data_IF_575870872620
#
_entry.id   IF_575870872620
#
_cell.length_a   1.000
_cell.length_b   1.000
_cell.length_c   1.000
_cell.angle_alpha   90.00
_cell.angle_beta   90.00
_cell.angle_gamma   90.00
#
_symmetry.space_group_name_H-M   'P 1'
#
loop_
_entity.id
_entity.type
_entity.pdbx_description
1 polymer ?
#
# COMPACT_ATOMS: atom_id res chain seq x y z
N UNK A 1 69.03 87.53 63.84
CA UNK A 1 68.63 86.60 61.88
C UNK A 1 68.08 85.52 61.81
N UNK A 2 67.00 85.25 61.35
CA UNK A 2 66.66 83.76 61.59
C UNK A 2 66.88 83.21 59.83
N UNK A 3 67.19 81.95 59.64
CA UNK A 3 67.55 81.75 58.28
C UNK A 3 65.46 81.51 57.95
N UNK A 4 65.78 81.17 56.26
CA UNK A 4 64.68 81.09 55.70
C UNK A 4 64.32 79.89 55.63
N UNK A 5 63.08 79.61 55.75
CA UNK A 5 62.62 77.91 55.87
C UNK A 5 62.15 77.36 54.57
N UNK A 6 62.49 76.24 54.26
CA UNK A 6 61.98 75.86 52.92
C UNK A 6 60.42 75.59 52.82
N UNK A 7 60.20 75.71 51.80
CA UNK A 7 58.66 75.95 51.06
C UNK A 7 58.70 74.15 50.75
N UNK A 8 57.96 73.50 51.27
CA UNK A 8 57.83 72.28 51.22
C UNK A 8 56.73 72.35 50.08
N UNK A 9 56.64 71.52 48.46
CA UNK A 9 55.35 71.77 48.03
C UNK A 9 54.24 70.83 48.00
N UNK A 10 53.26 71.41 48.59
CA UNK A 10 51.96 70.09 48.77
C UNK A 10 52.05 69.27 47.20
N UNK A 11 51.59 67.89 48.23
CA UNK A 11 51.66 66.84 47.44
C UNK A 11 50.12 66.95 46.43
N UNK A 12 49.58 67.18 45.14
CA UNK A 12 48.95 67.07 44.56
C UNK A 12 48.50 65.61 44.55
N UNK A 13 46.34 66.21 44.68
CA UNK A 13 45.71 64.96 44.75
C UNK A 13 45.58 63.60 43.69
N UNK A 14 46.01 62.30 44.36
CA UNK A 14 46.15 61.37 43.64
C UNK A 14 45.07 61.45 42.55
N UNK A 15 45.13 61.48 41.12
CA UNK A 15 44.05 60.83 39.96
C UNK A 15 43.33 59.32 40.58
N UNK A 16 42.08 59.44 40.66
CA UNK A 16 41.26 58.34 40.35
C UNK A 16 40.71 58.18 39.06
N UNK A 17 40.95 57.31 38.45
CA UNK A 17 40.44 57.01 37.17
C UNK A 17 38.87 56.63 37.42
N UNK A 18 37.83 57.09 36.84
CA UNK A 18 36.53 56.97 36.84
C UNK A 18 36.17 55.36 36.36
N UNK A 19 35.36 54.75 37.06
CA UNK A 19 35.06 53.38 36.73
C UNK A 19 34.53 53.15 35.89
N UNK A 20 34.58 52.69 34.96
CA UNK A 20 33.89 52.01 33.43
C UNK A 20 32.76 50.79 33.64
N UNK A 21 32.02 51.35 34.50
CA UNK A 21 31.01 49.65 35.61
C UNK A 21 29.74 49.32 34.65
N UNK A 22 29.37 50.38 33.67
CA UNK A 22 27.94 50.80 33.12
C UNK A 22 27.85 49.43 31.92
N UNK A 23 28.49 49.30 31.13
CA UNK A 23 28.28 49.25 29.81
C UNK A 23 28.05 47.39 29.88
N UNK A 24 28.71 47.22 30.78
CA UNK A 24 28.05 45.56 30.87
C UNK A 24 27.02 45.17 31.29
N UNK A 25 26.22 45.62 32.41
CA UNK A 25 25.01 44.62 32.87
C UNK A 25 23.61 45.36 31.67
N UNK A 26 24.15 46.35 30.97
CA UNK A 26 22.71 46.68 29.83
C UNK A 26 22.62 45.91 28.64
N UNK A 27 24.26 45.60 28.26
CA UNK A 27 24.51 44.47 26.87
C UNK A 27 24.01 43.12 27.31
N UNK A 28 24.12 42.86 29.02
CA UNK A 28 23.46 41.68 29.55
C UNK A 28 21.90 41.20 29.44
N UNK A 29 21.84 42.73 29.89
CA UNK A 29 19.87 42.81 30.13
C UNK A 29 19.29 43.00 28.45
N UNK A 30 19.83 43.09 27.50
CA UNK A 30 19.80 43.17 26.08
C UNK A 30 19.25 41.80 25.91
N UNK A 31 20.08 41.05 25.81
CA UNK A 31 20.55 39.29 25.37
C UNK A 31 19.52 39.30 26.01
N UNK A 32 19.43 38.77 27.75
CA UNK A 32 18.20 38.42 28.51
C UNK A 32 17.09 38.11 27.70
N UNK A 33 16.38 39.70 27.30
CA UNK A 33 15.26 39.81 26.80
C UNK A 33 15.11 39.25 25.95
N UNK A 34 16.24 39.66 24.41
CA UNK A 34 15.89 38.93 23.32
C UNK A 34 15.79 37.32 23.38
N UNK A 35 16.44 36.44 24.46
CA UNK A 35 16.27 35.24 24.99
C UNK A 35 14.96 35.01 25.34
N UNK A 36 14.62 35.93 26.35
CA UNK A 36 12.90 35.81 26.69
C UNK A 36 11.94 35.71 25.46
N UNK A 37 12.44 36.85 24.56
CA UNK A 37 11.04 36.81 23.34
C UNK A 37 11.08 36.06 22.20
N UNK A 38 12.24 35.02 22.30
CA UNK A 38 12.65 33.70 21.48
C UNK A 38 11.92 32.77 22.10
N UNK A 39 12.36 32.77 23.06
CA UNK A 39 11.43 31.55 24.42
C UNK A 39 9.87 31.92 24.44
N UNK A 40 9.42 32.89 24.39
CA UNK A 40 8.06 33.18 24.30
C UNK A 40 7.86 32.73 22.79
N UNK A 41 8.18 33.57 21.90
CA UNK A 41 7.72 32.66 20.51
C UNK A 41 7.83 30.93 20.08
N UNK A 42 8.84 30.73 20.40
CA UNK A 42 9.38 29.19 20.29
C UNK A 42 7.80 28.49 21.15
N UNK A 43 7.49 28.75 22.00
CA UNK A 43 6.74 28.29 23.36
C UNK A 43 5.48 28.36 22.35
N UNK A 44 5.01 29.93 21.84
CA UNK A 44 4.07 29.94 20.98
C UNK A 44 4.26 29.19 20.08
N UNK A 45 4.50 29.16 18.64
CA UNK A 45 4.83 28.71 18.01
C UNK A 45 4.74 27.27 17.87
N UNK A 46 4.67 26.38 19.15
CA UNK A 46 5.09 25.42 19.16
C UNK A 46 3.80 24.78 19.53
N UNK A 47 3.05 25.56 20.64
CA UNK A 47 1.69 25.05 21.45
C UNK A 47 0.26 25.33 20.29
N UNK A 48 1.12 26.37 18.96
CA UNK A 48 -0.04 26.14 18.05
C UNK A 48 -0.18 25.15 17.16
N UNK A 49 0.99 24.76 16.68
CA UNK A 49 1.71 23.39 16.05
C UNK A 49 1.22 22.59 16.99
N UNK A 50 1.27 22.48 18.05
CA UNK A 50 0.77 21.04 18.67
C UNK A 50 -0.81 21.02 18.70
N UNK A 51 -1.37 21.99 19.18
CA UNK A 51 -2.81 22.38 19.11
C UNK A 51 -3.53 21.76 17.69
N UNK A 52 -2.71 22.35 16.67
CA UNK A 52 -2.73 22.24 15.08
C UNK A 52 -2.72 20.27 14.85
N UNK A 53 -1.59 19.56 14.77
CA UNK A 53 -1.32 18.16 15.29
C UNK A 53 -2.14 17.51 15.50
N UNK A 54 -2.46 18.06 16.58
CA UNK A 54 -3.55 17.57 17.74
C UNK A 54 -5.06 17.31 16.89
N UNK A 55 -4.97 18.15 16.54
CA UNK A 55 -6.95 18.54 16.03
C UNK A 55 -6.90 17.81 14.27
N UNK A 56 -5.78 18.40 13.97
CA UNK A 56 -5.67 18.39 12.64
C UNK A 56 -5.21 16.86 12.22
N UNK A 57 -4.56 16.39 13.14
CA UNK A 57 -4.53 14.28 12.29
C UNK A 57 -5.43 13.74 12.57
N UNK A 58 -6.83 14.10 14.30
CA UNK A 58 -7.57 12.57 13.81
C UNK A 58 -8.73 13.50 12.85
N UNK A 59 -8.50 14.65 12.01
CA UNK A 59 -9.31 14.92 11.38
C UNK A 59 -8.96 14.54 10.10
N UNK A 60 -8.20 14.45 9.38
CA UNK A 60 -7.35 14.08 8.39
C UNK A 60 -7.77 12.43 8.53
N UNK A 61 -7.51 11.19 9.59
CA UNK A 61 -7.80 9.88 9.79
C UNK A 61 -9.21 9.76 9.67
N UNK A 62 -9.78 10.30 10.17
CA UNK A 62 -11.99 10.42 9.90
C UNK A 62 -12.47 10.77 8.45
N UNK A 63 -11.55 11.85 7.76
CA UNK A 63 -11.74 12.24 6.45
C UNK A 63 -11.33 11.04 5.11
N UNK A 64 -10.05 10.03 5.89
CA UNK A 64 -9.78 9.25 4.86
C UNK A 64 -10.37 7.87 5.30
N UNK A 65 -10.93 7.86 6.75
CA UNK A 65 -12.14 6.84 6.88
C UNK A 65 -13.11 7.26 6.33
N UNK A 66 -13.70 8.67 6.08
CA UNK A 66 -15.15 8.58 5.53
C UNK A 66 -14.59 8.21 4.33
N UNK A 67 -13.76 8.54 3.55
CA UNK A 67 -13.43 8.67 1.77
C UNK A 67 -13.27 6.97 1.79
N UNK A 68 -12.80 5.87 2.40
CA UNK A 68 -12.99 5.00 2.11
C UNK A 68 -13.82 4.12 2.72
N UNK A 69 -14.62 4.37 3.56
CA UNK A 69 -16.23 3.93 4.28
C UNK A 69 -16.89 4.45 2.25
N UNK A 70 -16.49 5.40 2.04
CA UNK A 70 -17.68 5.95 0.71
C UNK A 70 -17.05 4.89 -0.65
N UNK A 71 -15.53 4.67 -0.71
CA UNK A 71 -15.16 3.85 -2.10
C UNK A 71 -15.79 2.93 -1.74
N UNK A 72 -15.92 1.98 -0.63
CA UNK A 72 -16.28 0.57 -0.23
C UNK A 72 -17.85 1.08 -0.49
N UNK A 73 -18.72 1.61 -0.28
CA UNK A 73 -20.24 1.72 -0.14
C UNK A 73 -20.62 1.96 -1.72
N UNK A 74 -19.56 2.60 -2.58
CA UNK A 74 -19.61 2.75 -3.92
C UNK A 74 -19.60 1.53 -5.15
N UNK A 75 -18.27 0.73 -3.89
CA UNK A 75 -18.16 -0.72 -4.54
C UNK A 75 -19.24 -1.70 -4.38
N UNK A 76 -19.59 -1.69 -3.54
CA UNK A 76 -21.17 -2.35 -2.90
C UNK A 76 -21.95 -2.03 -3.75
N UNK A 77 -22.65 -0.82 -4.10
CA UNK A 77 -23.14 -0.19 -5.28
C UNK A 77 -23.50 -0.81 -6.44
N UNK A 78 -22.00 -0.50 -6.54
CA UNK A 78 -21.88 -0.79 -7.94
C UNK A 78 -22.08 -2.73 -8.26
N UNK A 79 -21.55 -3.54 -7.57
CA UNK A 79 -21.91 -4.85 -7.64
C UNK A 79 -23.52 -4.98 -7.11
N UNK A 80 -24.16 -4.45 -6.40
CA UNK A 80 -25.31 -4.51 -6.52
C UNK A 80 -26.38 -4.41 -7.33
N UNK A 81 -25.83 -2.81 -8.10
CA UNK A 81 -26.21 -2.61 -9.64
C UNK A 81 -25.92 -3.52 -10.74
N UNK A 82 -24.69 -4.38 -10.18
CA UNK A 82 -24.51 -5.43 -11.69
C UNK A 82 -25.52 -6.90 -11.29
N UNK A 83 -25.41 -7.08 -10.00
CA UNK A 83 -26.24 -8.26 -9.83
C UNK A 83 -27.36 -8.12 -10.53
N UNK A 84 -28.03 -6.79 -9.70
CA UNK A 84 -29.23 -6.48 -10.55
C UNK A 84 -29.89 -6.01 -11.40
N UNK A 85 -28.95 -5.22 -12.30
CA UNK A 85 -29.09 -4.88 -13.65
C UNK A 85 -28.56 -6.05 -14.58
N UNK A 86 -27.54 -6.84 -13.86
CA UNK A 86 -27.78 -8.14 -14.99
C UNK A 86 -28.63 -9.31 -15.24
N UNK A 87 -29.18 -9.45 -13.61
CA UNK A 87 -30.01 -10.67 -13.41
C UNK A 87 -31.68 -9.71 -14.05
N UNK A 88 -31.48 -9.03 -13.97
CA UNK A 88 -32.57 -8.00 -14.51
C UNK A 88 -32.93 -8.14 -16.09
N UNK A 89 -31.43 -7.96 -16.41
CA UNK A 89 -31.12 -7.43 -18.02
C UNK A 89 -31.63 -9.62 -18.84
N UNK A 90 -30.87 -10.20 -18.08
CA UNK A 90 -30.85 -11.40 -18.45
C UNK A 90 -31.90 -12.25 -18.58
N UNK A 91 -32.81 -11.60 -17.18
CA UNK A 91 -34.77 -12.04 -17.24
C UNK A 91 -35.29 -11.77 -18.60
N UNK A 92 -35.35 -10.30 -18.70
CA UNK A 92 -35.43 -8.75 -20.13
C UNK A 92 -35.58 -10.03 -21.08
N UNK A 93 -34.02 -10.24 -21.87
CA UNK A 93 -33.76 -10.69 -22.54
C UNK A 93 -34.28 -12.18 -22.85
N UNK A 94 -34.49 -12.84 -21.70
CA UNK A 94 -35.23 -14.57 -21.69
C UNK A 94 -36.08 -13.91 -22.14
N UNK A 95 -37.35 -13.09 -21.51
CA UNK A 95 -38.78 -12.88 -21.79
C UNK A 95 -38.62 -12.66 -23.27
N UNK A 96 -37.91 -11.65 -23.89
CA UNK A 96 -38.15 -10.76 -25.39
C UNK A 96 -37.81 -12.11 -25.71
N UNK A 97 -36.75 -12.79 -25.71
CA UNK A 97 -36.24 -14.05 -26.57
C UNK A 97 -37.35 -15.12 -26.38
N UNK A 98 -38.33 -14.98 -25.88
CA UNK A 98 -39.73 -16.42 -25.86
C UNK A 98 -40.47 -15.64 -26.33
N UNK A 99 -40.95 -14.35 -26.79
CA UNK A 99 -42.12 -13.90 -27.39
C UNK A 99 -41.54 -14.19 -28.92
N UNK A 100 -40.40 -13.91 -29.58
CA UNK A 100 -40.08 -14.10 -31.11
C UNK A 100 -39.69 -15.72 -31.31
N UNK A 101 -39.81 -16.28 -30.02
CA UNK A 101 -40.18 -17.80 -30.62
C UNK A 101 -41.38 -18.61 -30.32
N UNK A 102 -42.58 -18.23 -31.23
CA UNK A 102 -43.21 -18.56 -31.69
C UNK A 102 -42.50 -19.64 -32.87
N UNK A 103 -42.52 -21.25 -32.30
CA UNK A 103 -41.15 -22.17 -32.80
C UNK A 103 -42.77 -22.34 -33.78
N UNK A 104 -41.83 -22.21 -35.29
CA UNK A 104 -43.03 -22.31 -36.23
C UNK A 104 -43.45 -23.53 -35.94
N UNK A 105 -44.81 -24.22 -36.13
CA UNK A 105 -45.50 -25.10 -36.14
C UNK A 105 -45.16 -25.83 -37.13
N UNK A 106 -44.62 -25.37 -38.75
CA UNK A 106 -43.53 -26.11 -39.62
C UNK A 106 -43.31 -27.76 -39.09
N UNK A 107 -44.63 -28.41 -39.21
CA UNK A 107 -44.89 -29.86 -40.05
C UNK A 107 -43.41 -30.81 -39.68
N UNK A 108 -44.00 -31.55 -38.97
CA UNK A 108 -42.60 -32.62 -38.66
C UNK A 108 -42.29 -32.97 -40.20
N UNK A 109 -41.33 -33.25 -40.63
CA UNK A 109 -41.01 -34.10 -41.81
C UNK A 109 -41.07 -35.15 -41.46
N UNK A 110 -42.24 -35.82 -41.64
CA UNK A 110 -42.33 -37.15 -41.68
C UNK A 110 -40.83 -38.16 -41.65
N UNK A 111 -40.07 -38.34 -40.74
CA UNK A 111 -39.34 -39.02 -40.88
C UNK A 111 -39.66 -40.60 -40.96
N UNK A 112 -40.08 -40.97 -41.99
CA UNK A 112 -39.68 -42.65 -42.58
C UNK A 112 -38.67 -42.78 -42.12
N UNK A 113 -38.40 -44.07 -41.07
CA UNK A 113 -37.28 -44.52 -41.06
C UNK A 113 -36.88 -45.60 -42.13
N UNK A 114 -35.61 -45.20 -42.74
CA UNK A 114 -36.22 -46.40 -43.81
C UNK A 114 -35.96 -47.69 -43.20
N UNK A 115 -36.52 -48.65 -43.73
CA UNK A 115 -37.02 -50.47 -43.78
C UNK A 115 -35.53 -50.82 -44.11
N UNK A 116 -34.94 -51.45 -43.23
CA UNK A 116 -33.75 -52.35 -43.04
C UNK A 116 -33.57 -52.85 -44.87
N UNK A 117 -32.37 -52.12 -45.31
CA UNK A 117 -31.35 -51.90 -46.31
C UNK A 117 -30.95 -54.07 -46.95
N UNK A 118 -32.04 -53.99 -47.91
CA UNK A 118 -31.92 -55.74 -48.85
C UNK A 118 -30.41 -54.97 -49.34
N UNK A 119 -28.82 -55.98 -49.21
CA UNK A 119 -27.87 -55.39 -49.68
C UNK A 119 -28.28 -55.25 -51.30
N UNK A 120 -28.10 -53.91 -52.03
CA UNK A 120 -27.43 -53.96 -53.22
C UNK A 120 -26.03 -52.98 -53.45
N UNK A 121 -25.32 -54.20 -54.16
CA UNK A 121 -24.27 -53.51 -54.86
C UNK A 121 -23.91 -51.77 -54.24
N UNK A 122 -22.85 -51.77 -54.14
CA UNK A 122 -22.48 -50.02 -54.24
C UNK A 122 -22.51 -49.61 -55.92
N UNK A 123 -22.80 -48.79 -56.21
CA UNK A 123 -22.32 -48.16 -57.49
C UNK A 123 -20.71 -47.50 -57.72
N UNK A 124 -19.72 -47.94 -58.47
CA UNK A 124 -18.97 -47.33 -58.54
C UNK A 124 -18.85 -45.88 -58.71
N UNK A 125 -18.44 -45.01 -58.31
CA UNK A 125 -18.45 -43.50 -58.77
C UNK A 125 -17.31 -42.88 -59.20
N UNK A 126 -17.19 -42.08 -60.56
CA UNK A 126 -16.24 -41.47 -60.99
C UNK A 126 -15.64 -40.73 -60.11
N UNK A 127 -14.16 -40.60 -59.74
CA UNK A 127 -13.33 -39.61 -59.23
C UNK A 127 -13.02 -38.25 -59.70
N UNK A 128 -14.29 -37.81 -59.89
CA UNK A 128 -13.57 -36.20 -60.05
C UNK A 128 -14.58 -34.60 -59.74
N UNK A 129 -14.46 -34.84 -58.65
CA UNK A 129 -14.56 -33.88 -58.01
C UNK A 129 -13.40 -33.22 -57.49
N UNK A 130 -13.27 -32.13 -57.80
CA UNK A 130 -12.16 -31.30 -57.86
C UNK A 130 -11.88 -30.58 -56.18
N UNK A 131 -11.45 -31.21 -55.20
CA UNK A 131 -11.21 -30.48 -54.53
C UNK A 131 -10.88 -28.99 -54.56
N UNK A 132 -11.60 -27.77 -53.71
CA UNK A 132 -11.17 -26.20 -53.98
C UNK A 132 -10.03 -26.48 -53.14
N UNK A 133 -8.53 -25.97 -53.59
CA UNK A 133 -7.56 -26.22 -53.80
C UNK A 133 -7.65 -24.58 -51.86
N UNK A 134 -7.38 -24.62 -51.29
CA UNK A 134 -7.14 -23.65 -50.12
C UNK A 134 -5.80 -22.99 -50.17
N UNK A 135 -5.65 -22.06 -50.09
CA UNK A 135 -4.65 -21.25 -49.96
C UNK A 135 -3.53 -22.19 -48.90
N UNK A 136 -2.67 -22.62 -49.59
CA UNK A 136 -1.65 -22.83 -48.57
C UNK A 136 -0.62 -21.76 -47.95
N UNK A 137 -0.94 -21.16 -46.59
CA UNK A 137 -0.70 -20.67 -45.84
C UNK A 137 0.84 -20.73 -45.57
N UNK A 138 1.98 -20.02 -45.62
CA UNK A 138 3.44 -20.41 -45.29
C UNK A 138 3.50 -20.70 -43.60
N UNK A 139 3.62 -22.21 -43.62
CA UNK A 139 3.63 -22.34 -42.13
C UNK A 139 5.26 -21.77 -41.71
N UNK A 140 4.88 -20.85 -40.95
CA UNK A 140 5.82 -19.91 -40.59
C UNK A 140 6.04 -20.89 -39.40
N UNK A 141 7.51 -21.05 -38.93
CA UNK A 141 7.32 -21.76 -37.77
C UNK A 141 7.39 -21.21 -36.61
N UNK A 142 5.85 -21.74 -35.54
CA UNK A 142 5.51 -21.46 -34.51
C UNK A 142 6.55 -20.93 -33.71
N UNK A 143 7.71 -20.61 -33.55
CA UNK A 143 8.59 -20.15 -31.91
C UNK A 143 7.32 -19.66 -31.03
N UNK A 144 7.21 -20.26 -30.27
CA UNK A 144 6.39 -19.58 -29.01
C UNK A 144 7.03 -18.76 -28.65
N UNK A 145 6.30 -17.56 -28.57
CA UNK A 145 7.40 -16.27 -27.57
C UNK A 145 7.84 -16.36 -26.29
N UNK A 146 9.25 -15.84 -26.24
CA UNK A 146 10.23 -16.14 -25.12
C UNK A 146 9.41 -15.94 -24.06
N UNK A 147 9.66 -17.04 -23.21
CA UNK A 147 8.63 -16.80 -22.18
C UNK A 147 8.66 -15.43 -21.42
N UNK A 148 7.85 -14.78 -21.11
CA UNK A 148 8.03 -12.91 -20.46
C UNK A 148 8.43 -13.30 -18.95
N UNK A 149 9.51 -12.31 -18.81
CA UNK A 149 10.27 -12.12 -17.97
C UNK A 149 9.25 -12.41 -16.58
N UNK A 150 9.30 -13.47 -16.40
CA UNK A 150 8.74 -13.60 -14.41
C UNK A 150 8.80 -12.71 -13.58
N UNK A 151 7.66 -11.71 -13.49
CA UNK A 151 7.58 -10.81 -12.93
C UNK A 151 7.72 -10.99 -11.23
N UNK A 152 9.15 -10.35 -10.75
CA UNK A 152 9.46 -11.15 -9.48
C UNK A 152 9.03 -9.65 -8.78
N UNK A 153 7.83 -10.02 -7.47
CA UNK A 153 7.73 -8.42 -6.99
C UNK A 153 9.05 -8.30 -6.35
N UNK A 154 8.89 -6.79 -6.41
CA UNK A 154 10.33 -6.16 -5.85
C UNK A 154 10.34 -6.79 -4.42
N UNK A 155 11.43 -7.23 -4.07
CA UNK A 155 11.95 -7.96 -2.96
C UNK A 155 11.68 -6.69 -1.94
N UNK A 156 10.38 -6.74 -0.69
CA UNK A 156 10.37 -5.75 -0.06
C UNK A 156 11.76 -5.90 0.77
N UNK A 157 11.85 -4.38 1.27
CA UNK A 157 12.98 -4.59 2.29
C UNK A 157 12.92 -4.81 3.61
N UNK A 158 13.35 -5.20 4.18
CA UNK A 158 12.93 -5.72 5.43
C UNK A 158 12.90 -4.37 6.15
N UNK A 159 11.82 -4.32 7.13
CA UNK A 159 11.84 -3.36 8.25
C UNK A 159 13.09 -3.24 9.22
N UNK A 160 13.56 -2.39 9.33
CA UNK A 160 14.50 -1.82 10.36
C UNK A 160 13.95 -2.59 11.41
N UNK A 161 15.39 -3.61 11.64
CA UNK A 161 15.51 -4.98 12.81
C UNK A 161 14.56 -4.28 14.23
N UNK A 162 13.59 -4.25 14.59
CA UNK A 162 13.12 -4.22 16.03
C UNK A 162 14.00 -4.58 16.79
N UNK A 163 14.98 -4.24 18.06
CA UNK A 163 15.60 -4.98 18.80
C UNK A 163 15.57 -6.24 19.29
N UNK A 164 15.94 -7.26 19.39
CA UNK A 164 15.80 -8.51 19.67
C UNK A 164 15.58 -8.76 20.64
N UNK A 165 14.29 -9.39 20.85
CA UNK A 165 13.68 -9.77 22.35
C UNK A 165 14.06 -11.19 22.25
N UNK A 166 14.98 -10.87 24.24
CA UNK A 166 15.74 -12.40 24.19
C UNK A 166 14.59 -13.43 24.01
N UNK A 167 15.03 -14.34 23.01
CA UNK A 167 14.38 -15.84 23.21
C UNK A 167 14.30 -16.59 24.04
N UNK A 168 13.09 -17.22 24.82
CA UNK A 168 12.81 -17.73 26.05
C UNK A 168 13.60 -19.21 25.47
N UNK A 169 14.81 -19.86 26.63
CA UNK A 169 15.15 -20.88 25.80
C UNK A 169 14.19 -21.90 25.31
N UNK A 170 13.99 -22.25 24.23
CA UNK A 170 12.99 -23.04 23.57
C UNK A 170 13.38 -24.46 23.68
N UNK A 171 12.39 -25.73 23.89
CA UNK A 171 12.84 -27.04 23.87
C UNK A 171 12.99 -26.87 22.00
N UNK A 172 13.65 -28.19 22.20
CA UNK A 172 14.12 -28.81 21.11
C UNK A 172 12.88 -30.12 20.68
N UNK A 173 13.05 -29.77 19.53
CA UNK A 173 11.66 -31.14 19.04
C UNK A 173 13.16 -32.46 19.23
N UNK A 174 12.15 -33.57 19.83
CA UNK A 174 12.76 -34.72 19.60
C UNK A 174 12.96 -35.51 18.55
N UNK A 175 11.91 -35.21 17.70
CA UNK A 175 11.86 -35.97 16.77
C UNK A 175 12.86 -35.41 15.17
N UNK A 176 12.99 -33.98 14.99
CA UNK A 176 13.00 -33.44 14.08
C UNK A 176 14.91 -32.39 14.70
N UNK A 177 14.71 -31.86 15.50
CA UNK A 177 15.59 -31.25 16.67
C UNK A 177 15.52 -29.41 16.27
N UNK A 178 14.61 -29.01 15.36
CA UNK A 178 13.46 -28.15 15.51
C UNK A 178 13.21 -27.47 16.65
N UNK A 179 13.64 -25.86 17.18
CA UNK A 179 13.53 -25.33 18.35
C UNK A 179 11.83 -24.99 18.02
N UNK A 180 11.47 -25.65 19.54
CA UNK A 180 9.99 -25.54 19.48
C UNK A 180 9.79 -24.13 20.91
N UNK A 181 8.59 -23.77 20.31
CA UNK A 181 8.20 -22.33 21.55
C UNK A 181 7.96 -23.21 22.77
N UNK A 182 7.85 -22.24 23.67
CA UNK A 182 7.47 -22.99 25.19
C UNK A 182 5.82 -22.94 25.34
N UNK A 183 5.35 -23.75 25.55
CA UNK A 183 3.93 -24.15 25.41
C UNK A 183 3.10 -24.97 23.76
N UNK A 184 3.98 -24.84 23.23
CA UNK A 184 2.97 -25.72 21.97
C UNK A 184 3.53 -27.37 21.92
N UNK A 185 2.49 -28.02 21.93
CA UNK A 185 2.09 -29.38 22.40
C UNK A 185 2.55 -30.32 20.73
N UNK A 186 2.56 -29.84 19.89
CA UNK A 186 3.57 -30.40 18.49
C UNK A 186 4.26 -28.96 17.97
N UNK A 187 4.97 -29.87 16.70
CA UNK A 187 6.47 -29.41 16.35
C UNK A 187 5.59 -29.12 14.86
N UNK A 188 5.89 -27.54 14.78
CA UNK A 188 5.73 -26.48 13.36
C UNK A 188 6.34 -27.48 12.25
N UNK A 189 7.61 -28.03 12.75
CA UNK A 189 8.30 -28.25 11.29
C UNK A 189 8.08 -30.35 11.26
N UNK A 190 7.55 -30.72 11.90
CA UNK A 190 7.73 -32.79 11.67
C UNK A 190 6.16 -32.56 12.19
N UNK A 191 5.46 -32.20 12.97
CA UNK A 191 3.86 -33.14 13.08
C UNK A 191 3.99 -33.74 14.19
N UNK A 192 5.09 -33.84 15.22
CA UNK A 192 5.21 -34.91 15.95
C UNK A 192 4.52 -34.03 17.55
N UNK A 193 4.48 -34.93 18.19
CA UNK A 193 3.80 -34.32 19.61
C UNK A 193 5.28 -34.09 20.37
N UNK A 194 5.26 -33.02 20.72
CA UNK A 194 6.44 -32.64 22.14
C UNK A 194 5.92 -32.90 23.40
N UNK A 195 6.37 -33.96 23.85
CA UNK A 195 6.07 -33.77 25.45
C UNK A 195 6.25 -32.38 26.50
#
# INVERSE_FOLDING_TARGET
MQPPQPMYPTAAPAYVPPKKETAVPLLAGVFNLLGAIGWFAAAFFGLFFYLGLVCIIPGIFALLAAMFCFQRTNWEIALILSLLGGNILSLILVVISKDEFDWPKHAQPAYAYPQPYAYAPAPQYPQQYAQPQYPQYPQQQYQPPPAAPQYQPPVAMPPPAAPAQPTPAGRFCPNCGSPVAAGQTFCSRCGARVP
#
